data_IF_375070913575
#
_entry.id   IF_375070913575
#
_cell.length_a   1.000
_cell.length_b   1.000
_cell.length_c   1.000
_cell.angle_alpha   90.00
_cell.angle_beta   90.00
_cell.angle_gamma   90.00
#
_symmetry.space_group_name_H-M   'P 1'
#
loop_
_entity.id
_entity.type
_entity.pdbx_description
1 polymer ?
#
# COMPACT_ATOMS: atom_id res chain seq x y z
N UNK A 1 24.72 56.68 55.51
CA UNK A 1 23.42 56.75 54.74
C UNK A 1 23.42 56.28 53.33
N UNK A 2 24.85 56.96 52.62
CA UNK A 2 24.80 56.68 51.31
C UNK A 2 24.99 55.50 50.78
N UNK A 3 26.07 54.99 51.49
CA UNK A 3 26.84 53.84 51.15
C UNK A 3 26.06 52.36 51.28
N UNK A 4 24.79 51.98 52.33
CA UNK A 4 23.43 51.06 52.33
C UNK A 4 22.52 51.48 51.31
N UNK A 5 22.51 52.82 50.40
CA UNK A 5 21.29 52.80 48.75
C UNK A 5 22.23 52.15 48.15
N UNK A 6 23.53 52.08 48.13
CA UNK A 6 24.34 52.25 46.90
C UNK A 6 24.38 50.58 47.01
N UNK A 7 25.02 50.24 47.94
CA UNK A 7 24.58 48.25 47.69
C UNK A 7 23.68 47.83 47.75
N UNK A 8 22.13 48.21 48.02
CA UNK A 8 20.70 47.77 48.03
C UNK A 8 20.84 48.08 46.66
N UNK A 9 21.46 48.94 45.87
CA UNK A 9 20.59 49.35 44.19
C UNK A 9 21.83 47.91 43.46
N UNK A 10 23.03 48.03 43.58
CA UNK A 10 24.09 46.85 43.12
C UNK A 10 23.05 45.32 43.39
N UNK A 11 23.00 45.37 44.40
CA UNK A 11 22.13 43.69 45.29
C UNK A 11 20.77 43.36 44.54
N UNK A 12 20.17 44.57 44.08
CA UNK A 12 18.88 44.99 43.40
C UNK A 12 19.04 44.12 41.93
N UNK A 13 19.80 45.19 41.45
CA UNK A 13 20.29 44.69 39.72
C UNK A 13 21.32 43.26 39.98
N UNK A 14 21.29 42.89 40.64
CA UNK A 14 21.68 41.33 40.55
C UNK A 14 20.97 40.38 40.44
N UNK A 15 19.76 40.77 41.51
CA UNK A 15 18.60 40.16 41.52
C UNK A 15 17.61 39.92 40.37
N UNK A 16 17.40 40.45 39.71
CA UNK A 16 16.79 41.19 38.98
C UNK A 16 17.39 40.43 37.36
N UNK A 17 18.58 39.87 37.35
CA UNK A 17 19.38 39.55 36.72
C UNK A 17 18.98 37.93 36.26
N UNK A 18 19.02 37.24 37.60
CA UNK A 18 19.04 36.27 37.92
C UNK A 18 17.86 35.57 37.50
N UNK A 19 16.49 36.51 38.17
CA UNK A 19 15.24 36.41 37.84
C UNK A 19 15.02 36.16 36.51
N UNK A 20 15.30 36.80 34.93
CA UNK A 20 15.26 37.19 34.13
C UNK A 20 15.79 35.86 33.43
N UNK A 21 17.26 35.24 33.84
CA UNK A 21 17.59 34.24 33.69
C UNK A 21 16.58 33.05 33.85
N UNK A 22 16.37 32.90 34.80
CA UNK A 22 15.53 31.69 35.17
C UNK A 22 14.16 31.72 34.52
N UNK A 23 13.57 33.16 34.16
CA UNK A 23 12.27 32.92 33.48
C UNK A 23 12.54 32.42 32.14
N UNK A 24 13.71 32.72 31.46
CA UNK A 24 14.00 32.46 29.96
C UNK A 24 14.35 31.29 30.14
N UNK A 25 15.55 30.43 30.99
CA UNK A 25 15.13 28.89 31.30
C UNK A 25 14.12 27.88 31.41
N UNK A 26 13.30 28.99 32.33
CA UNK A 26 12.00 28.04 32.04
C UNK A 26 10.67 28.30 31.17
N UNK A 27 11.01 29.37 30.79
CA UNK A 27 9.77 29.34 28.86
C UNK A 27 10.89 28.75 28.26
N UNK A 28 12.12 28.28 28.01
CA UNK A 28 12.44 27.47 27.17
C UNK A 28 12.27 26.06 27.45
N UNK A 29 12.22 25.35 28.71
CA UNK A 29 11.93 24.38 28.78
C UNK A 29 10.67 24.05 28.92
N UNK A 30 9.90 25.47 29.08
CA UNK A 30 8.29 24.15 28.81
C UNK A 30 8.06 24.80 27.06
N UNK A 31 8.38 25.33 26.12
CA UNK A 31 8.70 25.29 25.07
C UNK A 31 9.05 23.63 24.76
N UNK A 32 10.69 23.66 25.06
CA UNK A 32 10.95 22.29 25.00
C UNK A 32 10.48 20.97 25.26
N UNK A 33 9.56 20.71 26.40
CA UNK A 33 8.26 20.23 26.58
C UNK A 33 7.36 20.19 25.61
N UNK A 34 6.61 20.81 25.75
CA UNK A 34 5.71 21.03 24.67
C UNK A 34 5.56 20.70 23.26
N UNK A 35 6.90 20.86 22.00
CA UNK A 35 7.45 19.89 21.26
C UNK A 35 7.73 18.36 21.26
N UNK A 36 7.95 17.99 22.68
CA UNK A 36 7.68 16.43 22.85
C UNK A 36 6.46 15.89 23.26
N UNK A 37 5.41 16.37 23.07
CA UNK A 37 3.97 16.13 23.48
C UNK A 37 3.79 15.96 22.01
N UNK A 38 3.56 16.61 21.04
CA UNK A 38 3.17 16.78 19.68
C UNK A 38 3.55 15.21 18.74
N UNK A 39 4.43 14.89 19.29
CA UNK A 39 5.18 13.82 18.74
C UNK A 39 4.77 11.97 18.75
N UNK A 40 3.55 12.17 20.40
CA UNK A 40 3.29 11.00 20.43
C UNK A 40 1.93 10.79 20.16
N UNK A 41 0.81 11.18 19.64
CA UNK A 41 -0.68 10.88 19.75
C UNK A 41 -0.93 10.23 18.16
N UNK A 42 -0.02 9.54 17.25
CA UNK A 42 -0.73 8.60 16.16
C UNK A 42 -0.33 7.17 16.66
N UNK A 43 -0.79 7.07 18.13
CA UNK A 43 -1.35 5.27 18.44
C UNK A 43 -2.35 5.02 17.23
N UNK A 44 -2.14 4.43 15.82
CA UNK A 44 -2.75 3.64 15.24
C UNK A 44 -3.39 2.72 16.15
N UNK A 45 -4.43 2.69 16.66
CA UNK A 45 -5.64 1.51 17.20
C UNK A 45 -5.86 0.67 15.95
N UNK A 46 -5.16 -0.35 16.19
CA UNK A 46 -4.93 -1.74 15.33
C UNK A 46 -6.28 -2.07 15.75
N UNK A 47 -7.22 -2.83 14.45
CA UNK A 47 -8.57 -3.31 14.79
C UNK A 47 -7.86 -4.92 14.66
N UNK A 48 -7.93 -6.03 15.26
CA UNK A 48 -7.55 -7.22 15.73
C UNK A 48 -8.78 -7.46 14.83
N UNK A 49 -8.52 -8.03 13.53
CA UNK A 49 -9.10 -9.03 12.48
C UNK A 49 -8.50 -10.60 12.42
N UNK A 50 -9.59 -11.63 12.41
CA UNK A 50 -9.42 -12.94 12.24
C UNK A 50 -9.76 -12.82 10.88
N UNK A 51 -9.17 -13.94 10.19
CA UNK A 51 -9.67 -14.70 8.46
C UNK A 51 -10.38 -16.10 8.95
N UNK A 52 -11.55 -15.88 8.51
CA UNK A 52 -12.72 -16.94 8.25
C UNK A 52 -12.37 -17.56 6.55
N UNK A 53 -12.05 -18.77 6.34
CA UNK A 53 -12.19 -19.41 5.23
C UNK A 53 -13.14 -20.18 5.02
N UNK A 54 -14.12 -20.36 4.47
CA UNK A 54 -14.72 -21.49 4.49
C UNK A 54 -15.43 -21.97 3.36
N UNK A 55 -16.26 -23.01 3.30
CA UNK A 55 -17.55 -23.56 2.14
C UNK A 55 -18.75 -23.73 2.27
N UNK A 56 -19.22 -23.26 1.65
CA UNK A 56 -21.53 -23.56 1.91
C UNK A 56 -21.36 -24.75 0.95
N UNK A 57 -22.15 -25.82 1.29
CA UNK A 57 -22.75 -26.95 0.44
C UNK A 57 -24.23 -27.19 0.87
N UNK A 58 -25.12 -27.83 0.23
CA UNK A 58 -26.47 -28.05 0.87
C UNK A 58 -26.18 -29.17 1.30
N UNK A 59 -27.83 -30.20 1.41
CA UNK A 59 -27.64 -31.40 2.62
C UNK A 59 -27.08 -32.50 2.12
N UNK A 60 -27.11 -32.29 0.42
CA UNK A 60 -26.35 -33.15 0.04
C UNK A 60 -24.94 -33.46 -0.35
N UNK A 61 -24.12 -32.18 0.22
CA UNK A 61 -22.78 -32.02 -0.02
C UNK A 61 -22.70 -31.09 -1.19
N UNK A 62 -23.54 -30.85 -2.44
CA UNK A 62 -23.32 -29.77 -3.60
C UNK A 62 -22.94 -28.71 -3.25
N UNK A 63 -21.86 -28.00 -3.84
CA UNK A 63 -21.24 -26.81 -3.73
C UNK A 63 -22.47 -25.76 -3.72
N UNK A 64 -22.22 -24.65 -2.96
CA UNK A 64 -23.75 -23.21 -3.09
C UNK A 64 -22.48 -22.23 -3.68
N UNK A 65 -22.96 -22.02 -5.24
CA UNK A 65 -21.95 -20.41 -5.79
C UNK A 65 -23.18 -19.61 -5.42
N UNK A 66 -22.44 -18.11 -4.97
CA UNK A 66 -23.66 -17.16 -4.93
C UNK A 66 -24.09 -16.88 -3.56
N UNK A 67 -23.80 -17.71 -2.96
CA UNK A 67 -24.69 -17.48 -1.44
C UNK A 67 -23.60 -15.84 -1.06
N UNK A 68 -24.69 -15.16 -0.13
CA UNK A 68 -24.14 -13.80 0.44
C UNK A 68 -23.45 -14.18 2.16
N UNK A 69 -22.22 -13.44 2.65
CA UNK A 69 -21.45 -13.65 3.64
C UNK A 69 -21.90 -12.42 3.95
N UNK A 70 -22.01 -12.02 5.04
CA UNK A 70 -22.13 -10.46 5.79
C UNK A 70 -21.76 -10.29 7.53
N UNK A 71 -20.66 -9.46 7.46
CA UNK A 71 -21.07 -9.78 9.35
C UNK A 71 -21.88 -8.65 9.78
N UNK A 72 -23.01 -9.24 10.58
CA UNK A 72 -24.24 -8.49 11.16
C UNK A 72 -23.89 -7.52 11.76
N UNK A 73 -24.47 -6.33 11.00
CA UNK A 73 -24.25 -4.69 11.51
C UNK A 73 -23.46 -3.85 10.49
N UNK A 74 -22.57 -4.59 9.76
CA UNK A 74 -21.44 -3.96 9.07
C UNK A 74 -21.67 -4.06 7.64
N UNK A 75 -21.03 -3.10 7.03
CA UNK A 75 -21.07 -3.29 5.58
C UNK A 75 -20.11 -4.50 4.40
N UNK A 76 -19.60 -5.01 5.47
CA UNK A 76 -18.55 -6.13 4.78
C UNK A 76 -18.90 -7.14 4.94
N UNK A 77 -18.71 -7.65 4.17
CA UNK A 77 -19.25 -8.75 3.40
C UNK A 77 -18.76 -9.56 2.38
N UNK A 78 -18.69 -10.92 1.46
CA UNK A 78 -18.28 -11.92 0.50
C UNK A 78 -19.50 -12.51 -0.44
N UNK A 79 -19.39 -13.35 -0.92
CA UNK A 79 -19.97 -14.51 -1.69
C UNK A 79 -19.08 -15.75 -2.32
N UNK A 80 -19.74 -16.66 -1.85
CA UNK A 80 -19.15 -17.86 -2.40
C UNK A 80 -18.89 -18.16 -4.02
N UNK A 81 -17.65 -18.57 -4.30
CA UNK A 81 -17.32 -18.95 -5.98
C UNK A 81 -18.23 -20.59 -6.32
N UNK A 82 -18.12 -20.64 -7.65
CA UNK A 82 -18.08 -21.60 -7.87
C UNK A 82 -17.99 -22.91 -7.76
N UNK A 83 -17.26 -23.39 -6.29
CA UNK A 83 -17.06 -24.08 -5.93
C UNK A 83 -17.65 -24.01 -4.22
N UNK A 84 -18.55 -22.96 -4.17
CA UNK A 84 -18.52 -23.03 -3.15
C UNK A 84 -17.76 -22.39 -1.51
N UNK A 85 -16.88 -21.75 -2.20
CA UNK A 85 -16.09 -21.01 -1.29
C UNK A 85 -15.86 -19.95 -0.96
N UNK A 86 -15.84 -19.20 0.04
CA UNK A 86 -15.53 -18.03 0.88
C UNK A 86 -14.45 -17.92 1.40
N UNK A 87 -13.70 -16.22 1.75
CA UNK A 87 -12.99 -16.05 2.52
C UNK A 87 -13.71 -14.52 3.39
N UNK A 88 -13.55 -14.42 4.37
CA UNK A 88 -13.99 -13.10 4.94
C UNK A 88 -12.95 -12.50 6.17
N UNK A 89 -13.12 -11.20 6.22
CA UNK A 89 -12.52 -10.69 7.51
C UNK A 89 -13.24 -10.32 8.60
N UNK A 90 -13.18 -10.92 9.98
CA UNK A 90 -13.99 -10.77 10.76
C UNK A 90 -13.22 -9.90 12.13
N UNK A 91 -13.77 -9.59 12.81
CA UNK A 91 -12.95 -9.57 14.52
C UNK A 91 -13.85 -10.00 15.09
N UNK A 92 -12.64 -10.26 16.25
CA UNK A 92 -13.29 -11.44 17.84
C UNK A 92 -14.65 -10.54 17.90
N UNK A 93 -15.36 -11.73 18.29
CA UNK A 93 -17.03 -11.41 18.33
C UNK A 93 -18.21 -10.42 17.15
N UNK A 94 -17.66 -11.07 16.05
CA UNK A 94 -18.38 -10.24 15.29
C UNK A 94 -18.74 -11.86 14.69
N UNK A 95 -20.57 -11.82 14.28
CA UNK A 95 -21.82 -12.76 14.17
C UNK A 95 -21.37 -12.76 12.43
N UNK A 96 -21.59 -13.68 11.64
CA UNK A 96 -22.00 -14.10 10.26
C UNK A 96 -23.08 -13.61 9.96
N UNK A 97 -24.15 -13.43 8.81
CA UNK A 97 -25.12 -13.57 8.55
C UNK A 97 -25.03 -14.28 6.88
N UNK A 98 -25.26 -15.54 6.94
CA UNK A 98 -25.44 -15.89 5.64
C UNK A 98 -26.96 -15.77 5.18
N UNK A 99 -26.94 -15.86 3.58
CA UNK A 99 -28.02 -15.53 2.78
C UNK A 99 -27.78 -16.12 1.33
N UNK A 100 -28.71 -16.79 0.80
CA UNK A 100 -29.27 -17.46 -0.44
C UNK A 100 -30.53 -17.17 -1.03
N UNK A 101 -30.89 -16.92 -2.04
CA UNK A 101 -31.75 -17.16 -2.92
C UNK A 101 -33.08 -18.46 -2.78
N UNK A 102 -34.24 -18.46 -2.04
CA UNK A 102 -34.76 -19.74 -1.32
C UNK A 102 -34.58 -20.20 -0.32
N UNK A 103 -33.91 -19.74 0.49
CA UNK A 103 -33.32 -19.72 1.55
C UNK A 103 -33.26 -18.81 3.09
N UNK A 104 -33.76 -19.29 4.15
CA UNK A 104 -33.85 -18.20 5.02
C UNK A 104 -32.25 -18.33 5.60
N UNK A 105 -32.33 -16.78 6.08
CA UNK A 105 -30.96 -16.29 6.71
C UNK A 105 -30.93 -17.14 7.57
N UNK A 106 -29.02 -16.94 8.01
CA UNK A 106 -28.52 -17.92 8.99
C UNK A 106 -27.87 -17.01 9.69
N UNK A 107 -27.73 -16.77 10.96
CA UNK A 107 -26.78 -16.48 12.19
C UNK A 107 -25.44 -17.05 12.46
N UNK A 108 -24.10 -16.76 12.49
CA UNK A 108 -22.99 -17.73 12.59
C UNK A 108 -22.46 -17.36 13.55
N UNK A 109 -22.49 -17.58 14.84
CA UNK A 109 -21.45 -17.01 15.82
C UNK A 109 -20.07 -17.49 15.65
N UNK A 110 -19.19 -16.67 15.42
CA UNK A 110 -17.82 -17.39 15.12
C UNK A 110 -17.00 -17.52 16.87
N UNK A 111 -16.16 -19.20 16.69
CA UNK A 111 -15.71 -19.25 18.11
C UNK A 111 -14.34 -19.52 17.58
N UNK A 112 -13.68 -19.52 18.20
CA UNK A 112 -11.81 -19.45 17.95
C UNK A 112 -11.64 -21.14 17.51
N UNK A 113 -12.25 -21.79 16.44
CA UNK A 113 -12.02 -23.31 16.68
C UNK A 113 -12.71 -23.71 14.90
N UNK A 114 -12.43 -24.76 14.30
CA UNK A 114 -13.12 -25.19 13.02
C UNK A 114 -14.11 -25.55 13.52
N UNK A 115 -15.27 -25.27 12.69
CA UNK A 115 -16.67 -25.45 13.33
C UNK A 115 -17.26 -26.28 11.67
N UNK A 116 -17.95 -27.28 11.99
CA UNK A 116 -18.80 -27.78 10.76
C UNK A 116 -20.35 -27.28 11.99
N UNK A 117 -20.73 -26.28 10.74
CA UNK A 117 -22.41 -25.66 11.17
C UNK A 117 -23.54 -26.09 10.55
N UNK A 118 -24.77 -26.62 10.82
CA UNK A 118 -25.67 -26.39 9.47
C UNK A 118 -26.33 -26.04 10.14
N UNK A 119 -26.94 -25.30 9.34
CA UNK A 119 -28.00 -23.88 9.15
C UNK A 119 -29.37 -23.71 8.08
N UNK A 120 -30.31 -24.18 8.72
CA UNK A 120 -31.81 -23.87 8.00
C UNK A 120 -30.81 -24.80 6.24
N UNK A 121 -30.73 -25.99 6.35
CA UNK A 121 -30.53 -26.68 5.16
C UNK A 121 -28.89 -26.27 4.45
N UNK A 122 -28.13 -25.65 4.78
CA UNK A 122 -26.82 -24.99 4.75
C UNK A 122 -25.94 -26.12 5.15
N UNK A 123 -25.18 -26.80 4.99
CA UNK A 123 -23.55 -26.87 5.69
C UNK A 123 -22.75 -26.15 5.68
N UNK A 124 -22.16 -25.66 5.91
CA UNK A 124 -21.02 -24.61 6.47
C UNK A 124 -19.96 -24.83 7.36
N UNK A 125 -19.00 -25.40 6.62
CA UNK A 125 -17.45 -25.39 7.13
C UNK A 125 -16.59 -24.54 7.11
N UNK A 126 -16.44 -24.18 8.43
CA UNK A 126 -14.91 -22.87 8.94
C UNK A 126 -13.87 -23.57 8.96
N UNK A 127 -12.36 -23.39 8.48
CA UNK A 127 -11.88 -23.41 8.99
C UNK A 127 -11.19 -22.07 9.50
N UNK A 128 -10.61 -22.20 10.49
CA UNK A 128 -9.93 -20.86 11.51
C UNK A 128 -8.40 -20.94 11.42
N UNK A 129 -7.74 -20.38 10.45
CA UNK A 129 -6.51 -20.38 10.48
C UNK A 129 -6.09 -19.70 10.90
N UNK A 130 -5.74 -20.38 12.90
CA UNK A 130 -5.05 -19.03 13.87
C UNK A 130 -3.40 -19.30 13.67
N UNK A 131 -3.23 -17.93 13.36
CA UNK A 131 -1.36 -17.63 12.72
C UNK A 131 -0.88 -17.66 14.30
N UNK A 132 -0.59 -18.93 14.63
CA UNK A 132 0.28 -19.41 15.61
C UNK A 132 1.01 -18.03 17.11
N UNK A 133 0.41 -18.54 18.53
CA UNK A 133 0.70 -17.64 19.24
C UNK A 133 2.72 -17.81 19.66
N UNK A 134 3.14 -16.87 19.76
CA UNK A 134 4.64 -16.94 20.26
C UNK A 134 4.81 -15.97 21.27
N UNK A 135 5.07 -16.04 22.30
CA UNK A 135 5.14 -15.23 23.35
C UNK A 135 5.96 -13.73 23.56
N UNK A 136 6.05 -12.91 23.76
CA UNK A 136 6.91 -11.95 24.16
C UNK A 136 7.15 -10.96 22.69
N UNK A 137 6.28 -9.68 23.08
CA UNK A 137 6.17 -8.26 22.12
C UNK A 137 7.31 -8.42 21.07
N UNK A 138 6.87 -8.64 19.64
CA UNK A 138 6.98 -7.60 18.61
C UNK A 138 6.07 -7.88 17.80
N UNK A 139 5.59 -6.55 17.08
CA UNK A 139 4.78 -6.79 16.49
C UNK A 139 4.41 -7.45 15.10
N UNK A 140 3.13 -8.39 15.28
CA UNK A 140 2.62 -8.95 13.82
C UNK A 140 1.41 -8.28 13.06
N UNK A 141 2.25 -7.64 12.44
CA UNK A 141 1.18 -6.71 11.50
C UNK A 141 0.43 -7.33 10.60
N UNK A 142 -0.37 -6.71 10.22
CA UNK A 142 -1.95 -6.91 9.61
C UNK A 142 -0.99 -7.88 7.85
N UNK A 143 -1.84 -8.98 7.29
CA UNK A 143 -1.55 -9.25 6.01
C UNK A 143 -0.53 -8.80 4.86
N UNK A 144 0.50 -8.29 5.13
CA UNK A 144 1.42 -7.81 4.54
C UNK A 144 1.30 -7.06 3.14
N UNK A 145 0.73 -6.33 2.42
CA UNK A 145 0.84 -5.14 1.69
C UNK A 145 -0.49 -6.04 0.19
N UNK A 146 -1.35 -5.88 0.44
CA UNK A 146 -2.38 -5.96 -0.52
C UNK A 146 -2.29 -4.59 -1.86
N UNK A 147 -2.63 -4.88 -2.50
CA UNK A 147 -2.64 -3.33 -3.89
C UNK A 147 -3.79 -2.97 -3.98
N UNK A 148 -4.43 -2.10 -3.93
CA UNK A 148 -5.41 -1.78 -4.02
C UNK A 148 -6.13 -2.37 -5.18
N UNK A 149 -6.95 -3.16 -5.61
CA UNK A 149 -8.03 -3.03 -6.20
C UNK A 149 -10.03 -3.36 -6.54
N UNK A 150 -10.63 -2.53 -7.03
CA UNK A 150 -9.56 -1.62 -8.79
C UNK A 150 -8.68 -0.93 -8.35
N UNK A 151 -7.13 -0.50 -9.03
CA UNK A 151 -6.60 0.40 -8.73
C UNK A 151 -6.64 1.51 -8.65
N UNK A 152 -6.24 2.84 -7.35
CA UNK A 152 -6.09 4.06 -7.17
C UNK A 152 -6.56 4.64 -8.47
N UNK A 153 -7.28 5.73 -8.89
CA UNK A 153 -7.50 6.41 -9.79
C UNK A 153 -6.28 7.66 -10.04
N UNK A 154 -5.77 8.18 -11.11
CA UNK A 154 -5.04 9.61 -11.52
C UNK A 154 -3.66 8.64 -11.85
N UNK A 155 -3.85 7.56 -13.27
CA UNK A 155 -2.86 6.45 -13.59
C UNK A 155 -3.51 6.70 -15.51
N UNK A 156 -2.32 6.71 -16.24
CA UNK A 156 -2.38 6.63 -18.07
C UNK A 156 -2.32 5.16 -17.50
N UNK A 157 -2.78 4.42 -18.96
CA UNK A 157 -2.65 2.71 -18.66
C UNK A 157 -2.26 2.31 -20.46
N UNK A 158 -1.72 0.99 -20.35
CA UNK A 158 -1.51 -0.19 -21.63
C UNK A 158 -1.39 -1.20 -21.54
N UNK A 159 -2.46 -1.93 -21.83
CA UNK A 159 -2.00 -3.22 -22.11
C UNK A 159 -1.14 -3.91 -22.81
N UNK A 160 0.17 -4.72 -22.36
CA UNK A 160 1.03 -5.37 -23.17
C UNK A 160 0.69 -6.23 -24.23
N UNK A 161 1.46 -6.36 -25.33
CA UNK A 161 0.84 -7.36 -26.29
C UNK A 161 1.09 -8.57 -25.73
N UNK A 162 0.76 -9.73 -25.86
CA UNK A 162 0.22 -11.05 -25.40
C UNK A 162 1.90 -11.82 -26.04
N UNK A 163 2.02 -11.33 -27.10
CA UNK A 163 3.55 -11.98 -27.80
C UNK A 163 4.37 -12.20 -26.94
N UNK A 164 4.67 -10.64 -25.99
CA UNK A 164 6.18 -10.49 -25.22
C UNK A 164 5.50 -11.79 -24.19
N UNK A 165 4.81 -12.36 -23.81
CA UNK A 165 4.40 -13.54 -22.69
C UNK A 165 4.55 -15.27 -23.56
N UNK A 166 4.71 -15.34 -25.07
CA UNK A 166 4.15 -16.59 -25.50
C UNK A 166 4.68 -17.41 -25.23
N UNK A 167 5.92 -17.59 -24.95
CA UNK A 167 6.85 -18.56 -24.25
C UNK A 167 6.61 -19.03 -22.62
N UNK A 168 6.04 -18.19 -22.15
CA UNK A 168 5.53 -18.16 -20.43
C UNK A 168 4.47 -19.40 -20.49
N UNK A 169 4.59 -20.05 -19.61
CA UNK A 169 3.74 -21.22 -18.82
C UNK A 169 2.99 -21.13 -17.62
N UNK A 170 3.51 -20.13 -16.73
CA UNK A 170 3.21 -19.87 -15.23
C UNK A 170 3.23 -18.29 -15.03
N UNK A 171 2.82 -17.96 -13.67
CA UNK A 171 3.03 -16.14 -13.61
C UNK A 171 4.19 -15.90 -13.36
N UNK A 172 5.06 -16.75 -12.74
CA UNK A 172 6.48 -16.63 -12.20
C UNK A 172 7.43 -16.60 -13.14
N UNK A 173 7.14 -17.11 -14.46
CA UNK A 173 7.64 -16.70 -16.07
C UNK A 173 7.43 -15.49 -16.84
N UNK A 174 5.73 -14.99 -16.70
CA UNK A 174 5.93 -13.30 -16.83
C UNK A 174 6.70 -12.27 -15.78
N UNK A 175 6.58 -12.98 -14.67
CA UNK A 175 7.48 -12.26 -13.92
C UNK A 175 9.13 -11.95 -14.25
N UNK A 176 9.57 -13.41 -14.43
CA UNK A 176 10.79 -13.01 -14.87
C UNK A 176 11.51 -12.24 -16.23
N UNK A 177 10.05 -12.09 -17.03
CA UNK A 177 10.59 -11.44 -18.31
C UNK A 177 10.01 -9.80 -18.18
N UNK A 178 9.15 -9.65 -16.97
CA UNK A 178 9.14 -8.08 -16.31
C UNK A 178 10.55 -7.88 -15.76
N UNK A 179 10.98 -8.67 -15.01
CA UNK A 179 12.04 -8.04 -14.06
C UNK A 179 13.49 -8.13 -14.44
N UNK A 180 13.35 -9.03 -15.99
CA UNK A 180 14.29 -8.70 -17.19
C UNK A 180 14.98 -7.20 -17.38
N UNK A 181 13.07 -7.00 -17.78
CA UNK A 181 13.38 -5.61 -18.55
C UNK A 181 13.49 -4.43 -17.53
N UNK A 182 13.15 -4.99 -16.26
CA UNK A 182 12.85 -3.92 -14.85
C UNK A 182 14.49 -3.42 -14.56
N UNK A 183 15.38 -4.81 -14.16
CA UNK A 183 16.33 -4.21 -14.02
C UNK A 183 17.36 -4.03 -15.44
N UNK A 184 17.02 -4.43 -16.68
CA UNK A 184 18.02 -3.78 -17.52
C UNK A 184 17.97 -2.16 -17.84
N UNK A 185 16.26 -1.90 -17.16
CA UNK A 185 15.93 -0.65 -16.80
C UNK A 185 16.80 0.35 -15.72
N UNK A 186 16.93 -0.57 -14.80
CA UNK A 186 18.07 0.02 -13.57
C UNK A 186 17.09 0.43 -12.91
N UNK A 187 15.82 -0.56 -13.10
CA UNK A 187 15.14 -0.48 -11.25
C UNK A 187 15.09 -1.54 -10.97
N UNK A 188 16.33 -1.44 -9.76
CA UNK A 188 16.65 -2.68 -9.23
C UNK A 188 15.56 -3.21 -7.93
N UNK A 189 14.88 -2.29 -7.71
CA UNK A 189 13.93 -1.80 -6.50
C UNK A 189 12.75 -1.82 -6.65
N UNK A 190 11.53 -2.75 -6.35
CA UNK A 190 10.08 -3.25 -6.45
C UNK A 190 9.94 -3.76 -5.50
N UNK A 191 8.13 -3.88 -5.80
CA UNK A 191 7.30 -4.50 -4.52
C UNK A 191 6.32 -4.89 -5.07
N UNK A 192 6.15 -6.28 -4.61
CA UNK A 192 4.97 -7.13 -4.86
C UNK A 192 3.79 -7.09 -4.25
N UNK A 193 3.01 -7.47 -4.53
CA UNK A 193 1.71 -7.24 -3.91
C UNK A 193 0.29 -8.29 -4.80
N UNK A 194 -0.07 -9.02 -3.71
CA UNK A 194 -1.33 -10.25 -4.38
C UNK A 194 -2.55 -9.07 -4.80
N UNK A 195 -3.30 -9.88 -5.98
CA UNK A 195 -4.43 -9.03 -6.62
C UNK A 195 -5.39 -10.26 -7.37
N UNK A 196 -6.62 -10.13 -6.94
CA UNK A 196 -7.39 -11.30 -7.67
C UNK A 196 -7.07 -11.86 -9.01
N UNK A 197 -6.22 -12.82 -8.73
CA UNK A 197 -6.11 -14.06 -9.87
C UNK A 197 -4.54 -13.74 -10.32
N UNK A 198 -4.01 -12.79 -9.72
CA UNK A 198 -2.48 -12.61 -9.88
C UNK A 198 -1.59 -11.90 -8.99
N UNK A 199 -0.95 -10.62 -9.58
CA UNK A 199 -0.12 -10.06 -9.00
C UNK A 199 0.19 -8.66 -9.08
N UNK A 200 0.25 -7.56 -8.67
CA UNK A 200 0.78 -6.20 -8.62
C UNK A 200 2.53 -6.33 -8.76
N UNK A 201 2.85 -5.77 -9.96
CA UNK A 201 4.75 -4.99 -9.61
C UNK A 201 4.92 -3.54 -9.77
N UNK A 202 5.50 -3.55 -8.54
CA UNK A 202 5.36 -1.48 -8.39
C UNK A 202 6.69 -1.48 -8.22
N UNK A 203 7.22 -0.59 -9.55
CA UNK A 203 8.28 0.56 -9.49
C UNK A 203 8.66 1.11 -8.27
N UNK A 204 10.11 1.55 -7.74
CA UNK A 204 10.50 2.95 -7.40
C UNK A 204 9.75 4.13 -7.87
N UNK A 205 9.58 5.53 -7.37
CA UNK A 205 9.44 6.41 -8.32
C UNK A 205 10.64 6.72 -8.85
N UNK A 206 10.38 7.32 -10.21
CA UNK A 206 11.58 7.74 -10.77
C UNK A 206 11.69 9.63 -11.10
N UNK A 207 12.47 9.93 -11.08
CA UNK A 207 12.68 11.33 -11.62
C UNK A 207 12.83 10.91 -12.87
N UNK A 208 11.81 12.33 -13.83
CA UNK A 208 12.11 12.18 -15.56
C UNK A 208 12.20 13.41 -16.11
N UNK A 209 12.59 13.74 -17.30
CA UNK A 209 13.00 14.91 -17.83
C UNK A 209 11.27 15.21 -18.49
N UNK A 210 10.61 16.61 -18.78
CA UNK A 210 10.11 17.10 -19.24
C UNK A 210 9.48 16.42 -20.55
N UNK A 211 10.21 15.31 -21.45
CA UNK A 211 9.95 14.67 -22.62
C UNK A 211 9.30 13.29 -21.79
N UNK A 212 9.52 12.87 -20.56
CA UNK A 212 9.38 11.81 -20.46
C UNK A 212 10.52 10.90 -20.10
N UNK A 213 11.79 11.15 -20.34
CA UNK A 213 12.69 10.43 -20.57
C UNK A 213 13.31 10.06 -18.93
N UNK A 214 13.63 8.94 -18.84
CA UNK A 214 14.01 8.53 -17.48
C UNK A 214 15.87 9.74 -17.42
N UNK A 215 15.74 10.07 -16.42
CA UNK A 215 17.58 10.52 -15.41
C UNK A 215 18.61 9.26 -15.37
N UNK A 216 19.49 9.43 -15.89
CA UNK A 216 20.33 7.95 -15.57
C UNK A 216 21.37 8.56 -14.89
N UNK A 217 21.33 9.27 -13.74
CA UNK A 217 22.39 9.60 -12.45
C UNK A 217 22.18 9.41 -11.04
N UNK A 218 22.78 9.65 -10.38
CA UNK A 218 22.74 9.23 -8.96
C UNK A 218 20.79 10.19 -8.28
N UNK A 219 20.33 11.01 -8.92
CA UNK A 219 19.27 11.72 -8.46
C UNK A 219 17.96 10.86 -9.19
N UNK A 220 17.96 10.02 -9.97
CA UNK A 220 16.87 9.10 -10.79
C UNK A 220 15.89 8.85 -9.52
N UNK A 221 16.77 8.04 -8.54
CA UNK A 221 15.16 7.88 -7.60
C UNK A 221 15.65 8.30 -6.17
N UNK A 222 16.00 9.60 -6.16
CA UNK A 222 16.14 10.77 -5.13
C UNK A 222 14.74 11.13 -4.80
N UNK A 223 13.87 10.75 -3.96
CA UNK A 223 12.69 11.45 -3.40
C UNK A 223 13.15 12.45 -2.35
N UNK A 224 13.65 13.32 -2.36
CA UNK A 224 14.66 14.36 -1.75
C UNK A 224 13.13 15.40 -0.44
N UNK A 225 12.38 14.41 -0.42
CA UNK A 225 11.12 14.95 1.06
C UNK A 225 11.68 15.91 2.12
N UNK A 226 13.18 15.70 2.51
CA UNK A 226 13.58 15.95 4.24
C UNK A 226 15.00 16.06 3.78
N UNK A 227 15.94 16.97 3.08
CA UNK A 227 17.19 17.23 3.06
C UNK A 227 17.30 18.52 3.48
N UNK A 228 17.76 19.01 4.66
CA UNK A 228 18.03 20.66 4.29
C UNK A 228 18.90 21.23 3.39
N UNK A 229 17.65 22.50 3.12
CA UNK A 229 18.12 22.81 1.28
C UNK A 229 19.95 23.03 1.28
N UNK A 230 20.56 23.25 0.57
CA UNK A 230 22.19 23.18 0.37
C UNK A 230 22.11 24.11 -0.88
N UNK A 231 23.05 25.27 -0.31
CA UNK A 231 23.54 26.52 -0.75
C UNK A 231 23.22 26.18 -2.90
N UNK A 232 23.43 24.80 -3.54
CA UNK A 232 23.08 24.38 -4.52
C UNK A 232 22.03 24.24 -4.99
N UNK A 233 21.23 24.00 -3.47
CA UNK A 233 19.71 24.23 -4.31
C UNK A 233 19.05 25.25 -4.60
N UNK A 234 19.47 26.02 -4.47
CA UNK A 234 18.73 27.71 -4.41
C UNK A 234 19.27 28.25 -6.50
N UNK A 235 20.14 27.39 -7.07
CA UNK A 235 20.55 27.86 -8.26
C UNK A 235 19.73 26.79 -9.08
N UNK A 236 19.11 25.76 -8.59
CA UNK A 236 18.76 24.84 -9.52
C UNK A 236 17.37 24.86 -9.86
N UNK A 237 17.58 24.66 -11.47
CA UNK A 237 15.77 24.93 -12.03
C UNK A 237 15.27 23.44 -11.45
N UNK A 238 13.85 24.63 -10.91
CA UNK A 238 12.63 24.03 -10.89
C UNK A 238 11.69 22.58 -10.19
N UNK A 239 10.38 22.78 -10.03
CA UNK A 239 9.54 21.83 -10.47
C UNK A 239 9.93 20.65 -11.56
N UNK A 240 9.54 19.52 -10.43
CA UNK A 240 10.60 18.19 -11.59
C UNK A 240 9.74 17.20 -11.71
N UNK A 241 8.90 16.87 -12.66
CA UNK A 241 8.39 15.32 -12.97
C UNK A 241 8.47 14.41 -12.66
N UNK A 242 7.48 13.35 -12.02
CA UNK A 242 8.16 12.24 -11.61
C UNK A 242 7.26 11.04 -12.07
N UNK A 243 7.43 9.38 -11.88
CA UNK A 243 6.58 8.47 -12.48
C UNK A 243 6.66 7.47 -11.76
N UNK A 244 5.47 6.34 -11.82
CA UNK A 244 5.90 5.06 -10.99
C UNK A 244 5.06 4.18 -12.23
N UNK A 245 5.86 2.93 -12.09
CA UNK A 245 4.90 2.23 -13.19
C UNK A 245 4.12 0.98 -12.10
N UNK A 246 3.07 0.91 -12.49
CA UNK A 246 2.73 -0.76 -11.45
C UNK A 246 2.47 -1.32 -12.99
N UNK A 247 2.83 -3.51 -12.64
CA UNK A 247 2.72 -3.90 -13.79
C UNK A 247 2.08 -4.98 -13.21
N UNK A 248 0.16 -4.69 -13.08
CA UNK A 248 -0.66 -5.47 -12.87
C UNK A 248 -1.33 -6.95 -14.14
N UNK A 249 -0.63 -7.95 -13.77
CA UNK A 249 -0.92 -9.35 -14.25
C UNK A 249 -2.00 -9.84 -13.32
N UNK A 250 -2.91 -10.47 -14.36
CA UNK A 250 -4.42 -11.18 -13.60
C UNK A 250 -4.87 -11.36 -15.56
N UNK A 251 -6.35 -12.37 -15.14
CA UNK A 251 -6.81 -12.49 -16.27
C UNK A 251 -8.02 -11.98 -15.55
N UNK A 252 -8.26 -10.91 -14.97
CA UNK A 252 -9.60 -10.45 -14.52
C UNK A 252 -9.70 -8.86 -14.98
N UNK A 253 -10.59 -8.04 -15.81
CA UNK A 253 -10.51 -7.09 -16.22
C UNK A 253 -10.71 -6.02 -14.53
N UNK A 254 -10.50 -4.41 -15.24
CA UNK A 254 -10.57 -4.04 -13.77
C UNK A 254 -10.99 -2.49 -14.25
N UNK A 255 -11.92 -1.61 -13.57
CA UNK A 255 -11.86 -0.14 -13.93
C UNK A 255 -10.97 0.76 -13.21
N UNK A 256 -10.89 2.43 -13.35
CA UNK A 256 -10.08 2.99 -12.31
C UNK A 256 -11.14 2.90 -10.95
N UNK A 257 -10.45 2.97 -9.58
CA UNK A 257 -11.29 2.61 -8.51
C UNK A 257 -12.01 4.43 -8.35
N UNK A 258 -13.18 4.88 -7.79
CA UNK A 258 -13.46 5.52 -7.47
C UNK A 258 -12.60 6.51 -5.91
N UNK A 259 -11.84 6.16 -5.56
CA UNK A 259 -10.55 6.74 -4.75
C UNK A 259 -9.56 7.14 -6.08
N UNK A 260 -9.10 8.87 -6.03
CA UNK A 260 -7.76 8.98 -6.39
C UNK A 260 -6.69 8.97 -5.51
N UNK A 261 -6.07 8.59 -6.43
CA UNK A 261 -4.50 8.16 -5.83
C UNK A 261 -4.09 9.57 -5.11
N UNK A 262 -3.17 9.94 -3.91
CA UNK A 262 -2.91 9.91 -3.31
C UNK A 262 -0.92 9.84 -3.10
N UNK A 263 -0.35 10.95 -3.10
CA UNK A 263 1.39 10.78 -2.93
C UNK A 263 1.35 9.69 -2.02
N UNK A 264 0.71 9.39 -0.73
CA UNK A 264 1.48 8.87 0.29
C UNK A 264 1.08 7.41 0.26
N UNK A 265 -0.47 7.15 -0.27
CA UNK A 265 -0.37 5.74 -0.79
C UNK A 265 0.51 5.10 -1.64
N UNK A 266 0.49 5.90 -3.18
CA UNK A 266 1.51 5.34 -3.93
C UNK A 266 2.89 5.43 -3.62
N UNK A 267 3.47 6.44 -2.82
CA UNK A 267 4.68 5.86 -2.18
C UNK A 267 4.96 4.67 -1.13
N UNK A 268 3.80 4.44 -0.27
CA UNK A 268 3.35 3.16 0.25
C UNK A 268 4.00 2.12 -0.21
N UNK A 269 3.33 2.00 -1.72
CA UNK A 269 2.83 1.05 -2.53
C UNK A 269 4.59 0.69 -3.40
N UNK A 270 5.37 1.94 -3.73
CA UNK A 270 6.34 1.51 -4.14
C UNK A 270 7.92 0.87 -3.10
N UNK A 271 7.23 0.78 -1.68
CA UNK A 271 8.41 0.59 -0.22
C UNK A 271 7.57 -0.76 0.06
N UNK A 272 6.19 -0.91 0.11
CA UNK A 272 6.06 -1.54 1.45
C UNK A 272 6.51 -2.99 0.71
N UNK A 273 5.66 -3.48 -0.57
CA UNK A 273 5.68 -5.12 -0.71
C UNK A 273 6.34 -5.43 -0.48
N UNK A 274 5.87 -7.22 -0.83
CA UNK A 274 6.95 -8.28 -1.20
C UNK A 274 7.83 -8.29 -2.08
N UNK A 275 9.41 -8.43 -1.46
CA UNK A 275 10.16 -8.50 -2.53
C UNK A 275 10.70 -9.20 -3.80
N UNK A 276 10.03 -10.41 -3.37
CA UNK A 276 10.23 -11.01 -4.04
C UNK A 276 8.56 -11.85 -4.80
N UNK A 277 8.12 -12.27 -5.65
CA UNK A 277 6.90 -13.14 -6.18
C UNK A 277 6.51 -14.16 -5.22
N UNK A 278 5.47 -14.54 -4.40
CA UNK A 278 5.39 -15.62 -3.69
C UNK A 278 5.22 -16.72 -4.51
N UNK A 279 5.65 -17.79 -4.30
CA UNK A 279 6.01 -18.89 -4.91
C UNK A 279 4.97 -19.67 -5.43
N UNK A 280 3.88 -19.67 -4.37
CA UNK A 280 2.22 -20.09 -4.84
C UNK A 280 1.45 -19.17 -5.83
N UNK A 281 1.91 -18.32 -6.24
CA UNK A 281 1.54 -17.18 -7.09
C UNK A 281 1.96 -17.86 -8.24
N UNK A 282 4.02 -17.44 -8.32
CA UNK A 282 4.71 -18.06 -9.49
C UNK A 282 4.10 -19.59 -9.99
N UNK A 283 4.10 -20.19 -9.61
CA UNK A 283 3.93 -21.32 -9.94
C UNK A 283 2.11 -21.86 -9.98
N UNK A 284 1.31 -20.85 -10.18
CA UNK A 284 0.37 -20.54 -10.79
C UNK A 284 0.54 -20.78 -12.92
N UNK A 285 0.04 -22.09 -12.97
CA UNK A 285 -0.08 -21.88 -14.27
C UNK A 285 -0.82 -20.94 -15.34
N UNK A 286 -0.45 -20.44 -16.56
CA UNK A 286 -0.89 -19.01 -17.02
C UNK A 286 -1.84 -19.19 -17.77
N UNK A 287 -3.25 -19.34 -17.54
CA UNK A 287 -4.45 -19.52 -18.70
C UNK A 287 -4.26 -18.33 -19.58
N UNK A 288 -4.14 -18.44 -20.93
CA UNK A 288 -5.28 -17.99 -22.02
C UNK A 288 -5.52 -16.83 -21.86
N UNK A 289 -6.30 -16.26 -21.15
CA UNK A 289 -6.91 -15.01 -20.67
C UNK A 289 -5.86 -13.99 -19.82
N UNK A 290 -5.12 -14.62 -19.43
CA UNK A 290 -3.55 -13.83 -18.21
C UNK A 290 -3.07 -12.21 -19.69
N UNK A 291 -3.62 -11.34 -18.76
CA UNK A 291 -2.79 -10.42 -19.72
C UNK A 291 -1.80 -8.97 -18.74
N UNK A 292 -0.82 -8.05 -19.12
CA UNK A 292 -0.71 -7.83 -18.31
C UNK A 292 -0.50 -5.81 -18.12
N UNK A 293 -1.06 -5.21 -17.77
CA UNK A 293 -1.48 -4.14 -17.75
C UNK A 293 -0.50 -3.16 -17.17
N UNK A 294 0.06 -2.31 -18.16
CA UNK A 294 1.22 -1.42 -16.76
C UNK A 294 -0.05 0.15 -16.46
N UNK A 295 0.24 0.32 -15.86
CA UNK A 295 -0.01 1.62 -14.74
C UNK A 295 1.08 2.40 -14.89
N UNK A 296 0.97 3.83 -15.08
CA UNK A 296 1.59 4.94 -15.34
C UNK A 296 1.10 5.78 -14.30
N UNK A 297 1.50 6.01 -13.33
CA UNK A 297 0.88 7.13 -12.04
C UNK A 297 2.14 8.35 -12.59
N UNK A 298 1.87 9.35 -12.61
CA UNK A 298 2.87 10.76 -12.78
C UNK A 298 2.67 11.81 -11.14
N UNK A 299 3.88 12.25 -10.82
CA UNK A 299 3.58 13.29 -10.21
C UNK A 299 4.69 14.75 -10.40
N UNK A 300 4.42 15.81 -9.94
CA UNK A 300 4.89 16.92 -10.36
C UNK A 300 5.07 17.22 -8.46
N UNK A 301 6.65 17.78 -8.61
CA UNK A 301 6.79 19.31 -7.34
C UNK A 301 6.74 20.30 -8.06
N UNK A 302 5.88 21.26 -7.21
CA UNK A 302 5.43 22.68 -8.09
C UNK A 302 6.95 23.75 -7.70
N UNK A 303 7.42 23.33 -6.45
CA UNK A 303 8.41 23.98 -5.35
C UNK A 303 9.35 23.15 -5.10
N UNK A 304 10.86 23.55 -5.50
CA UNK A 304 11.85 22.62 -4.92
C UNK A 304 11.53 22.16 -3.14
N UNK A 305 11.76 21.64 -2.97
CA UNK A 305 11.21 20.70 -1.80
C UNK A 305 10.02 20.40 -1.16
N UNK A 306 9.46 20.66 -2.44
CA UNK A 306 7.34 20.70 -2.06
C UNK A 306 7.17 19.16 -2.11
N UNK A 307 6.30 18.74 -1.52
CA UNK A 307 5.23 17.63 -1.38
C UNK A 307 5.08 17.05 -2.86
N UNK A 308 4.99 16.19 -3.31
CA UNK A 308 4.82 15.38 -4.81
C UNK A 308 3.39 15.14 -4.67
N UNK A 309 2.30 15.43 -5.84
CA UNK A 309 1.19 16.04 -5.87
C UNK A 309 1.01 14.42 -7.03
N UNK A 310 -0.01 13.98 -7.18
CA UNK A 310 -0.68 13.01 -8.14
C UNK A 310 -1.00 13.85 -9.28
N UNK A 311 -0.77 14.03 -10.42
CA UNK A 311 -1.46 14.64 -11.50
C UNK A 311 -1.52 13.90 -12.90
N UNK A 312 -2.93 13.92 -13.57
CA UNK A 312 -3.12 13.48 -14.65
C UNK A 312 -1.41 13.53 -15.68
N UNK A 313 -1.83 11.98 -16.26
CA UNK A 313 -0.11 11.62 -17.02
C UNK A 313 0.20 12.87 -18.33
N UNK A 314 0.87 13.57 -18.58
CA UNK A 314 1.07 14.42 -19.68
C UNK A 314 1.36 13.24 -20.79
N UNK A 315 1.95 12.29 -20.84
CA UNK A 315 2.18 11.34 -21.88
C UNK A 315 1.09 9.85 -21.49
N UNK A 316 0.77 8.66 -22.84
CA UNK A 316 0.16 8.03 -22.66
C UNK A 316 1.00 7.08 -21.76
N UNK A 317 0.83 6.04 -21.05
CA UNK A 317 1.33 5.16 -20.73
C UNK A 317 2.38 4.50 -21.65
N UNK A 318 1.99 3.91 -22.99
CA UNK A 318 2.86 3.77 -24.59
C UNK A 318 4.49 4.42 -24.58
N UNK A 319 3.53 5.68 -24.60
CA UNK A 319 5.11 6.93 -24.65
C UNK A 319 5.80 6.43 -23.37
N UNK A 320 5.78 6.38 -22.21
CA UNK A 320 6.05 6.45 -21.04
C UNK A 320 6.63 5.38 -21.13
N UNK A 321 6.32 4.38 -21.60
CA UNK A 321 7.25 2.97 -21.87
C UNK A 321 8.40 2.79 -22.54
N UNK A 322 8.07 3.79 -23.77
CA UNK A 322 8.81 3.81 -24.98
C UNK A 322 9.95 5.07 -24.29
N UNK A 323 9.87 5.77 -23.49
CA UNK A 323 10.41 7.19 -23.20
C UNK A 323 11.27 6.81 -21.88
N UNK A 324 11.44 5.51 -21.07
CA UNK A 324 12.36 4.43 -20.29
C UNK A 324 12.89 3.75 -20.80
N UNK A 325 12.49 3.19 -22.33
CA UNK A 325 13.14 2.15 -22.74
C UNK A 325 12.59 0.59 -22.22
N UNK A 326 11.82 0.70 -21.71
CA UNK A 326 11.42 -0.34 -20.49
C UNK A 326 10.74 -1.12 -22.07
N UNK A 327 9.93 -0.63 -23.21
CA UNK A 327 9.57 -0.98 -23.78
C UNK A 327 10.64 -1.79 -25.13
N UNK A 328 10.81 -1.33 -25.06
CA UNK A 328 12.33 -2.21 -26.23
C UNK A 328 12.82 -3.60 -25.43
N UNK A 329 13.00 -2.96 -24.03
CA UNK A 329 13.60 -4.15 -23.42
C UNK A 329 12.43 -5.03 -22.80
N UNK A 330 11.34 -5.06 -22.95
CA UNK A 330 10.31 -6.38 -22.81
C UNK A 330 10.28 -7.17 -23.93
N UNK A 331 10.52 -6.58 -25.50
CA UNK A 331 10.74 -6.84 -26.63
C UNK A 331 11.26 -7.77 -26.93
N UNK A 332 12.89 -7.33 -25.97
CA UNK A 332 14.19 -8.55 -26.36
C UNK A 332 13.97 -9.69 -25.85
N UNK A 333 14.65 -10.34 -26.69
CA UNK A 333 13.79 -11.84 -26.58
C UNK A 333 15.36 -12.81 -25.81
#
# INVERSE_FOLDING_TARGET
>A
MQLRKLLNKELGCQMNKVVLIKSILLSVFILCVYNIKVRAQNSYQVSDFNVVVGKITDDEGNPLPGVTIRIKGKTIGTVTDGGGNFVIYVKKGDELIVSFIGYSASEIPLKDQPASLNANGLKITLNYKNILHVSGEEVRESPINVFPFPPLSGYTLAVLDNEIFDKTETLGQMDKVLIRALTSGGYDERSYFIIPDGFALVTRIESITDDGSSIFNSERFAINELKSPTFSDFFAPRSGLFRMFAFIVTNKPFNPSLKDADFEALKKLSRVGYNILPSDLANKKKGKDYFCTVLVYEFVSTKPNSKLTVQSAHLTAYEHLQRSKLLLKLNSK
#
